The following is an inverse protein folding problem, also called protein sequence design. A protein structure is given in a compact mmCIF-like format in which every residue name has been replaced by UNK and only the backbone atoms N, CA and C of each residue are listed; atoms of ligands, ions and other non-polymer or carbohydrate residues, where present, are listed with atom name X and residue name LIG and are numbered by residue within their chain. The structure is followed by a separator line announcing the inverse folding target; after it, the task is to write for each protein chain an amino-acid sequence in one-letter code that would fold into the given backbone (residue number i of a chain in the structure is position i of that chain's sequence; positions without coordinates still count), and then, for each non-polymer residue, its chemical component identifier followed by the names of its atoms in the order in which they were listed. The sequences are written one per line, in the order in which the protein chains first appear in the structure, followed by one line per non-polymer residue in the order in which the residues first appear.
data_IF_054750856084
#
_entry.id   IF_054750856084
#
_cell.length_a   1.000
_cell.length_b   1.000
_cell.length_c   1.000
_cell.angle_alpha   90.00
_cell.angle_beta   90.00
_cell.angle_gamma   90.00
#
_symmetry.space_group_name_H-M   'P 1'
#
loop_
_entity.id
_entity.type
_entity.pdbx_description
1 polymer ?
#
# COMPACT_ATOMS: atom_id res chain seq x y z
N UNK A 1 -1.76 -16.65 -5.10
CA UNK A 1 -2.11 -15.13 -4.41
C UNK A 1 -2.93 -14.04 -5.58
N UNK A 2 -3.92 -14.28 -5.74
CA UNK A 2 -4.45 -13.46 -6.50
C UNK A 2 -4.82 -11.74 -6.25
N UNK A 3 -4.49 -11.11 -7.45
CA UNK A 3 -4.12 -9.59 -6.63
C UNK A 3 -5.46 -8.93 -6.78
N UNK A 4 -5.64 -7.67 -6.03
CA UNK A 4 -6.80 -7.61 -6.10
C UNK A 4 -7.49 -7.18 -7.46
N UNK A 5 -8.99 -7.54 -7.35
CA UNK A 5 -9.77 -7.40 -9.20
C UNK A 5 -9.82 -5.98 -8.98
N UNK A 6 -10.46 -5.58 -10.29
CA UNK A 6 -10.79 -3.95 -10.62
C UNK A 6 -11.76 -3.84 -9.96
N UNK A 7 -12.53 -4.18 -8.94
CA UNK A 7 -14.16 -4.15 -8.05
C UNK A 7 -13.47 -3.68 -7.20
N UNK A 8 -12.47 -4.30 -6.13
CA UNK A 8 -11.78 -4.42 -5.22
C UNK A 8 -10.93 -2.73 -5.15
N UNK A 9 -10.22 -2.77 -6.53
CA UNK A 9 -9.20 -1.39 -6.45
C UNK A 9 -10.56 -0.06 -6.47
N UNK A 10 -11.56 -0.19 -7.25
CA UNK A 10 -12.71 0.82 -7.39
C UNK A 10 -13.17 0.94 -5.65
N UNK A 11 -12.92 0.54 -4.65
CA UNK A 11 -13.39 0.73 -3.34
C UNK A 11 -12.32 1.02 -3.01
N UNK A 12 -10.89 0.70 -2.94
CA UNK A 12 -10.10 1.41 -2.36
C UNK A 12 -9.49 3.09 -3.14
N UNK A 13 -10.15 3.46 -4.07
CA UNK A 13 -10.25 4.44 -4.93
C UNK A 13 -9.41 5.54 -4.08
N UNK A 14 -10.10 6.40 -3.43
CA UNK A 14 -9.95 7.54 -2.63
C UNK A 14 -8.70 6.82 -1.12
N UNK A 15 -8.25 5.73 -1.44
CA UNK A 15 -7.01 5.23 -0.68
C UNK A 15 -5.89 5.08 -1.77
N UNK A 16 -5.86 4.99 -2.73
CA UNK A 16 -4.58 4.93 -3.68
C UNK A 16 -4.72 6.18 -4.55
N UNK A 17 -5.76 7.41 -4.34
CA UNK A 17 -5.81 8.78 -4.42
C UNK A 17 -4.43 9.15 -3.72
N UNK A 18 -4.81 9.13 -2.32
CA UNK A 18 -3.91 9.29 -1.31
C UNK A 18 -2.58 8.84 -1.25
N UNK A 19 -2.25 7.60 -1.94
CA UNK A 19 -1.12 7.27 -2.15
C UNK A 19 -0.69 7.83 -3.13
N UNK A 20 -1.73 8.33 -4.28
CA UNK A 20 -0.72 8.91 -5.19
C UNK A 20 -0.24 10.23 -4.88
N UNK A 21 -0.67 11.03 -3.98
CA UNK A 21 -0.63 12.23 -3.30
C UNK A 21 0.98 12.22 -2.57
N UNK A 22 1.65 11.31 -2.17
CA UNK A 22 2.58 11.00 -1.39
C UNK A 22 4.29 10.43 -2.37
N UNK A 23 5.20 11.85 -2.11
CA UNK A 23 6.26 11.98 -2.81
C UNK A 23 6.92 10.60 -2.49
N UNK A 24 7.70 9.97 -3.58
CA UNK A 24 8.37 9.10 -3.78
C UNK A 24 7.31 7.53 -4.23
N UNK A 25 6.45 7.45 -4.16
CA UNK A 25 5.70 6.59 -3.98
C UNK A 25 5.92 6.71 -6.19
N UNK A 26 5.80 5.46 -6.61
CA UNK A 26 5.30 5.36 -8.23
C UNK A 26 4.40 3.93 -8.65
N UNK A 27 3.26 4.42 -8.82
CA UNK A 27 2.55 3.19 -9.30
C UNK A 27 2.66 3.01 -10.65
N UNK A 28 3.65 1.66 -10.43
CA UNK A 28 3.79 1.08 -11.87
C UNK A 28 2.26 0.48 -12.59
N UNK A 29 1.30 -0.11 -11.49
CA UNK A 29 0.20 -0.84 -12.11
C UNK A 29 -0.91 -0.67 -10.63
N UNK A 30 -2.12 -0.36 -11.11
CA UNK A 30 -3.35 -0.29 -10.24
C UNK A 30 -3.25 -1.10 -8.94
N UNK A 31 -3.14 -0.15 -7.62
CA UNK A 31 -3.05 -1.13 -6.34
C UNK A 31 -1.45 -1.87 -6.33
N UNK A 32 -0.48 -1.22 -6.76
CA UNK A 32 1.17 -2.09 -6.92
C UNK A 32 2.05 -0.33 -7.00
N UNK A 33 2.56 0.00 -5.90
CA UNK A 33 3.44 0.99 -5.96
C UNK A 33 4.84 0.38 -5.49
N UNK A 34 5.95 0.91 -6.00
CA UNK A 34 7.24 1.49 -6.31
C UNK A 34 7.85 1.94 -5.74
N UNK A 35 9.18 2.01 -5.05
CA UNK A 35 10.10 3.06 -4.18
C UNK A 35 11.21 2.73 -5.11
N UNK A 36 12.44 3.28 -5.62
CA UNK A 36 13.77 3.60 -6.05
C UNK A 36 13.98 2.09 -6.77
N UNK A 37 12.98 1.92 -7.63
CA UNK A 37 12.51 0.63 -8.39
C UNK A 37 12.27 -0.81 -7.65
N UNK A 38 12.43 -0.70 -6.44
CA UNK A 38 11.88 -1.76 -5.54
C UNK A 38 10.24 -2.12 -5.07
N UNK A 39 9.82 -2.95 -5.27
CA UNK A 39 8.29 -3.17 -4.55
C UNK A 39 8.23 -2.84 -2.96
N UNK A 40 7.37 -1.84 -3.39
CA UNK A 40 6.88 -1.20 -2.26
C UNK A 40 6.08 -1.46 -1.22
N UNK A 41 4.70 -2.03 -1.93
CA UNK A 41 3.50 -1.81 -1.95
C UNK A 41 2.28 -2.21 -2.52
N UNK A 42 1.54 -3.09 -2.09
CA UNK A 42 0.68 -4.24 -3.42
C UNK A 42 -0.33 -4.50 -2.52
N UNK A 43 -1.71 -4.12 -3.43
CA UNK A 43 -2.77 -4.69 -2.78
C UNK A 43 -3.20 -6.15 -3.57
N UNK A 44 -3.76 -7.06 -2.37
CA UNK A 44 -4.72 -8.55 -3.06
C UNK A 44 -5.60 -8.42 -2.28
N UNK A 45 -6.82 -9.31 -3.04
CA UNK A 45 -7.71 -10.12 -2.32
C UNK A 45 -7.86 -11.56 -1.69
N UNK A 46 -8.21 -11.57 -0.84
CA UNK A 46 -8.18 -13.47 -0.52
C UNK A 46 -9.63 -13.80 -0.29
N UNK A 47 -9.87 -15.42 0.20
CA UNK A 47 -11.35 -15.03 1.04
C UNK A 47 -11.58 -14.90 2.18
N UNK A 48 -10.58 -13.91 2.96
CA UNK A 48 -11.20 -13.42 4.22
C UNK A 48 -11.17 -11.84 4.12
N UNK A 49 -10.70 -11.10 2.62
CA UNK A 49 -11.02 -9.95 2.52
C UNK A 49 -9.82 -8.85 1.42
N UNK A 50 -9.47 -7.57 2.05
CA UNK A 50 -8.83 -7.14 1.04
C UNK A 50 -7.22 -6.44 1.87
N UNK A 51 -6.07 -7.00 2.05
CA UNK A 51 -5.24 -6.66 2.56
C UNK A 51 -3.88 -5.98 1.50
N UNK A 52 -3.04 -5.21 2.36
CA UNK A 52 -1.95 -4.21 1.76
C UNK A 52 -0.86 -5.34 2.35
N UNK A 53 0.27 -5.65 1.42
CA UNK A 53 1.20 -5.49 2.16
C UNK A 53 2.49 -5.21 1.68
N UNK A 54 2.39 -4.07 2.95
CA UNK A 54 3.78 -3.34 2.97
C UNK A 54 5.19 -3.75 3.04
N UNK A 55 6.31 -2.94 2.52
CA UNK A 55 7.22 -3.80 2.52
C UNK A 55 8.25 -2.75 3.93
N UNK A 56 8.35 -2.95 4.76
CA UNK A 56 8.96 -2.52 5.78
C UNK A 56 10.58 -2.93 6.25
N UNK A 57 11.53 -2.46 5.87
CA UNK A 57 13.04 -2.94 5.46
C UNK A 57 12.97 -3.39 4.93
N UNK A 58 13.28 -4.88 5.70
CA UNK A 58 13.74 -6.71 4.88
C UNK A 58 11.96 -8.04 4.97
N UNK A 59 11.05 -6.84 5.34
CA UNK A 59 9.82 -7.52 5.99
C UNK A 59 9.02 -7.32 5.41
N UNK A 60 7.91 -7.93 4.98
CA UNK A 60 6.14 -7.87 4.01
C UNK A 60 5.48 -7.50 5.26
N UNK A 61 4.72 -6.50 5.75
CA UNK A 61 3.73 -6.01 6.52
C UNK A 61 2.42 -6.23 6.27
N UNK A 62 1.78 -7.36 6.32
CA UNK A 62 0.44 -7.75 5.89
C UNK A 62 -0.57 -6.88 7.17
N UNK A 63 -1.32 -5.51 6.53
CA UNK A 63 -2.26 -5.04 6.82
C UNK A 63 -3.66 -5.26 6.21
N UNK A 64 -4.77 -5.61 6.83
CA UNK A 64 -6.15 -5.52 6.15
C UNK A 64 -6.33 -4.18 6.02
N UNK A 65 -7.57 -3.73 4.79
CA UNK A 65 -7.88 -2.45 4.16
C UNK A 65 -9.11 -2.48 3.95
N UNK A 66 -10.11 -3.44 4.65
CA UNK A 66 -11.49 -3.60 4.55
C UNK A 66 -11.90 -2.54 4.70
N UNK A 67 -11.93 -1.92 5.71
CA UNK A 67 -12.76 -0.80 6.34
C UNK A 67 -11.73 0.65 6.32
N UNK A 68 -12.40 1.84 7.02
CA UNK A 68 -11.65 3.33 6.91
C UNK A 68 -10.60 3.23 7.87
N UNK A 69 -10.76 2.21 9.10
CA UNK A 69 -9.56 2.22 9.78
C UNK A 69 -8.39 1.89 10.06
N UNK A 70 -8.96 0.49 9.08
CA UNK A 70 -8.14 0.00 8.63
C UNK A 70 -6.68 0.35 7.64
N UNK A 71 -7.82 1.13 6.66
CA UNK A 71 -7.04 2.12 5.73
C UNK A 71 -6.14 3.30 6.49
N UNK A 72 -6.59 3.99 7.38
CA UNK A 72 -6.00 4.84 8.28
C UNK A 72 -4.66 4.23 8.85
N UNK A 73 -4.93 3.03 9.38
CA UNK A 73 -3.70 2.60 10.13
C UNK A 73 -2.47 2.23 8.81
N UNK A 74 -2.75 1.78 7.21
CA UNK A 74 -2.27 1.31 6.57
C UNK A 74 -1.25 2.58 6.18
N UNK A 75 -1.66 3.95 6.08
CA UNK A 75 -1.44 4.98 5.77
C UNK A 75 -0.37 5.44 6.68
N UNK A 76 -0.68 5.34 7.86
CA UNK A 76 -0.14 5.87 8.70
C UNK A 76 1.40 4.95 9.32
N UNK A 77 1.19 3.75 8.60
CA UNK A 77 2.64 2.68 8.30
C UNK A 77 3.26 3.26 7.57
N UNK A 78 2.52 3.04 6.38
CA UNK A 78 3.62 4.25 4.83
C UNK A 78 4.16 5.51 5.34
N UNK A 79 3.51 6.40 5.87
CA UNK A 79 4.33 7.78 6.11
C UNK A 79 5.26 7.02 7.20
N UNK A 80 5.24 6.53 8.28
CA UNK A 80 6.74 6.13 9.03
C UNK A 80 7.50 5.42 8.07
N UNK A 81 6.94 4.31 7.17
CA UNK A 81 8.14 3.84 6.81
C UNK A 81 9.21 5.02 5.45
N UNK A 82 7.89 5.68 5.32
CA UNK A 82 8.74 6.63 4.37
C UNK A 82 9.11 7.72 4.69
N UNK A 83 9.42 8.07 5.88
CA UNK A 83 10.11 8.97 7.06
C UNK A 83 11.23 8.25 7.24
N UNK A 84 10.92 7.03 8.07
CA UNK A 84 12.37 6.38 8.15
C UNK A 84 13.50 5.70 6.97
N UNK A 85 12.58 5.91 5.84
CA UNK A 85 14.00 5.82 4.25
C UNK A 85 14.41 7.31 4.27
N UNK A 86 13.40 8.15 4.32
CA UNK A 86 14.26 9.49 3.69
C UNK A 86 14.67 10.30 4.89
N UNK A 87 15.17 9.93 6.17
CA UNK A 87 15.85 10.39 7.04
C UNK A 87 17.20 9.66 7.19
N UNK A 88 17.58 8.91 6.51
CA UNK A 88 18.68 7.91 6.08
C UNK A 88 19.32 8.59 5.09
N UNK A 89 19.19 10.05 4.92
CA UNK A 89 20.27 10.37 4.36
C UNK A 89 21.65 11.29 4.93
#
# INVERSE_FOLDING_TARGET
MKHAGVAALDRLSDLLQELRNRTGLVERRPGIFYIKSKAFLHFHEDGAGLFADLRQHSEWLRLPVNDPADQAMLLAAIDRTLEARGNRS
#
